data_IF_116706575357
#
_entry.id   IF_116706575357
#
_cell.length_a   1.000
_cell.length_b   1.000
_cell.length_c   1.000
_cell.angle_alpha   90.00
_cell.angle_beta   90.00
_cell.angle_gamma   90.00
#
_symmetry.space_group_name_H-M   'P 1'
#
loop_
_entity.id
_entity.type
_entity.pdbx_description
1 polymer ?
#
# COMPACT_ATOMS: atom_id res chain seq x y z
N UNK A 1 10.10 -25.84 3.79
CA UNK A 1 10.48 -24.80 4.70
C UNK A 1 8.89 -24.43 5.19
N UNK A 2 8.98 -23.79 6.04
CA UNK A 2 7.70 -23.56 7.30
C UNK A 2 7.40 -22.21 6.95
N UNK A 3 6.65 -21.32 6.26
CA UNK A 3 6.26 -19.99 6.98
C UNK A 3 5.89 -19.36 8.10
N UNK A 4 6.00 -18.30 8.70
CA UNK A 4 5.73 -17.77 9.66
C UNK A 4 5.20 -16.22 9.57
N UNK A 5 4.89 -15.62 8.76
CA UNK A 5 4.28 -14.63 8.40
C UNK A 5 4.10 -14.12 7.07
N UNK A 6 2.91 -13.48 7.14
CA UNK A 6 3.01 -12.87 5.50
C UNK A 6 2.55 -11.57 5.51
N UNK A 7 3.39 -10.67 4.42
CA UNK A 7 3.00 -9.28 4.64
C UNK A 7 2.68 -8.79 3.21
N UNK A 8 1.85 -7.62 3.90
CA UNK A 8 0.70 -7.32 2.50
C UNK A 8 1.27 -6.00 2.08
N UNK A 9 1.11 -5.43 0.51
CA UNK A 9 1.16 -3.97 0.03
C UNK A 9 -0.03 -3.97 0.21
N UNK A 10 -0.61 -2.03 0.68
CA UNK A 10 -1.25 -1.88 0.83
C UNK A 10 -2.55 -1.75 -0.38
N UNK A 11 -2.04 -0.84 -0.83
CA UNK A 11 -2.84 -0.78 -2.55
C UNK A 11 -2.57 -1.86 -3.24
N UNK A 12 -3.95 -1.96 -4.14
CA UNK A 12 -4.45 -3.00 -4.60
C UNK A 12 -4.19 -4.42 -4.29
N UNK A 13 -4.03 -4.44 -3.10
CA UNK A 13 -3.68 -5.72 -2.27
C UNK A 13 -4.88 -6.19 -1.30
N UNK A 14 -4.87 -5.11 0.11
CA UNK A 14 -5.46 -4.72 1.16
C UNK A 14 -6.59 -3.59 0.94
N UNK A 15 -6.05 -2.48 0.33
CA UNK A 15 -6.90 -1.45 -0.29
C UNK A 15 -7.26 -1.62 -2.07
N UNK A 16 -8.90 -1.54 -2.61
CA UNK A 16 -9.17 -1.36 -3.72
C UNK A 16 -8.92 -0.41 -4.52
N UNK A 17 -8.00 0.14 -5.52
CA UNK A 17 -8.30 1.35 -6.52
C UNK A 17 -8.65 2.16 -6.72
N UNK A 18 -8.82 3.28 -6.53
CA UNK A 18 -9.55 4.53 -6.49
C UNK A 18 -10.45 4.11 -8.06
N UNK A 19 -11.87 4.25 -7.95
CA UNK A 19 -12.82 4.27 -9.29
C UNK A 19 -12.36 5.25 -10.40
N UNK A 20 -12.79 4.91 -11.50
CA UNK A 20 -12.72 6.02 -12.70
C UNK A 20 -13.39 7.30 -12.36
N UNK A 21 -14.87 7.27 -11.57
CA UNK A 21 -15.37 8.35 -11.32
C UNK A 21 -14.65 9.14 -10.10
N UNK A 22 -13.95 8.59 -9.19
CA UNK A 22 -13.58 9.27 -8.29
C UNK A 22 -11.87 10.28 -8.96
N UNK A 23 -11.56 9.41 -10.17
CA UNK A 23 -10.20 10.15 -10.50
C UNK A 23 -10.63 11.51 -11.17
N UNK A 24 -12.07 11.10 -12.41
CA UNK A 24 -12.49 11.88 -12.95
C UNK A 24 -13.21 13.18 -12.26
N UNK A 25 -13.37 13.19 -11.17
CA UNK A 25 -14.19 14.24 -10.26
C UNK A 25 -12.65 14.88 -10.04
N UNK A 26 -11.65 14.20 -9.39
CA UNK A 26 -10.46 14.78 -9.41
C UNK A 26 -9.62 15.87 -10.53
N UNK A 27 -9.62 14.93 -11.53
CA UNK A 27 -8.92 15.67 -12.69
C UNK A 27 -9.95 17.05 -13.20
N UNK A 28 -11.30 16.98 -12.99
CA UNK A 28 -12.65 18.24 -13.46
C UNK A 28 -12.35 19.08 -12.72
N UNK A 29 -11.73 18.95 -11.04
CA UNK A 29 -11.39 20.10 -9.87
C UNK A 29 -10.31 20.82 -10.40
N UNK A 30 -9.86 20.08 -10.92
CA UNK A 30 -8.21 20.76 -11.41
C UNK A 30 -8.06 21.28 -12.53
N UNK A 31 -9.13 21.51 -13.38
CA UNK A 31 -9.55 21.62 -14.95
C UNK A 31 -9.00 21.24 -15.93
N UNK A 32 -8.37 19.57 -15.89
CA UNK A 32 -7.66 19.00 -16.91
C UNK A 32 -8.53 17.62 -16.99
N UNK A 33 -7.76 16.92 -17.79
CA UNK A 33 -7.82 15.73 -18.88
C UNK A 33 -7.38 14.76 -17.29
N UNK A 34 -8.18 13.45 -17.58
CA UNK A 34 -7.92 12.35 -16.47
C UNK A 34 -6.23 12.03 -16.64
N UNK A 35 -6.09 11.97 -18.15
CA UNK A 35 -4.62 11.40 -18.72
C UNK A 35 -3.89 12.57 -17.77
N UNK A 36 -3.93 14.27 -17.67
CA UNK A 36 -2.96 15.16 -17.36
C UNK A 36 -2.90 15.15 -15.86
N UNK A 37 -4.15 14.32 -15.08
CA UNK A 37 -4.08 14.37 -14.53
C UNK A 37 -3.58 13.26 -13.03
N UNK A 38 -3.51 12.28 -14.37
CA UNK A 38 -2.61 10.49 -13.64
C UNK A 38 -1.24 11.04 -13.93
N UNK A 39 -1.11 11.56 -14.93
CA UNK A 39 0.38 11.84 -15.61
C UNK A 39 1.26 12.72 -13.88
N UNK A 40 0.49 14.06 -13.94
CA UNK A 40 1.22 14.44 -12.95
C UNK A 40 0.99 13.76 -11.30
N UNK A 41 -0.28 13.03 -11.16
CA UNK A 41 -0.59 11.91 -9.75
C UNK A 41 0.82 11.64 -9.87
N UNK A 42 1.44 10.98 -10.34
CA UNK A 42 2.25 10.09 -10.12
C UNK A 42 3.53 10.31 -10.94
N UNK A 43 3.72 11.45 -11.18
CA UNK A 43 5.13 12.18 -11.25
C UNK A 43 6.19 12.16 -10.06
N UNK A 44 5.86 12.69 -8.76
CA UNK A 44 6.64 13.11 -7.69
C UNK A 44 6.06 12.30 -6.67
N UNK A 45 5.29 11.00 -7.01
CA UNK A 45 5.09 10.20 -6.10
C UNK A 45 5.93 9.38 -5.57
N UNK A 46 6.93 9.53 -5.32
CA UNK A 46 8.45 8.34 -5.07
C UNK A 46 8.65 9.38 -3.60
N UNK A 47 8.81 10.35 -3.83
CA UNK A 47 9.11 11.83 -2.91
C UNK A 47 8.17 11.90 -1.87
N UNK A 48 6.87 11.41 -2.52
CA UNK A 48 5.56 12.12 -1.52
C UNK A 48 6.01 10.83 -0.53
N UNK A 49 5.89 9.40 -0.94
CA UNK A 49 5.40 8.30 -0.50
C UNK A 49 6.97 7.95 0.45
N UNK A 50 8.05 8.98 0.17
CA UNK A 50 9.18 9.32 0.89
C UNK A 50 8.86 10.25 2.15
N UNK A 51 7.88 11.16 2.33
CA UNK A 51 7.21 11.82 3.66
C UNK A 51 7.51 13.34 3.33
N UNK A 52 7.56 13.51 1.78
CA UNK A 52 7.25 15.15 1.37
C UNK A 52 5.90 15.74 2.01
N UNK A 53 5.98 16.98 2.48
CA UNK A 53 4.61 17.38 2.73
C UNK A 53 3.54 17.78 2.05
N UNK A 54 2.22 16.98 2.51
CA UNK A 54 1.05 17.08 1.01
C UNK A 54 0.73 18.17 0.51
N UNK A 55 1.16 19.57 1.15
CA UNK A 55 0.71 20.65 0.55
C UNK A 55 2.13 21.08 -0.11
N UNK A 56 3.44 20.54 0.05
CA UNK A 56 4.09 20.80 -1.14
C UNK A 56 4.18 19.69 -1.81
N UNK A 57 3.69 18.66 -1.89
CA UNK A 57 3.34 18.19 -3.39
C UNK A 57 2.10 18.55 -4.19
N UNK A 58 1.10 18.79 -3.37
CA UNK A 58 -0.25 19.70 -4.17
C UNK A 58 0.17 20.77 -4.99
N UNK A 59 1.00 21.45 -4.15
CA UNK A 59 1.47 22.88 -4.83
C UNK A 59 2.61 22.34 -6.16
N UNK A 60 3.32 21.77 -5.79
CA UNK A 60 3.88 21.04 -7.03
C UNK A 60 3.82 20.31 -8.09
N UNK A 61 2.25 19.62 -7.78
CA UNK A 61 1.39 19.30 -8.96
C UNK A 61 0.92 20.09 -9.74
N UNK A 62 0.22 20.99 -8.85
CA UNK A 62 -0.81 22.44 -9.68
C UNK A 62 0.42 22.96 -10.51
N UNK A 63 1.60 23.50 -10.31
CA UNK A 63 2.49 24.06 -10.66
C UNK A 63 3.05 23.73 -11.79
N UNK A 64 3.39 22.17 -12.23
CA UNK A 64 2.98 21.30 -13.42
C UNK A 64 1.92 21.45 -13.93
N UNK A 65 0.72 21.69 -14.01
CA UNK A 65 -0.43 21.43 -14.97
C UNK A 65 -0.74 22.98 -15.37
N UNK A 66 0.38 23.91 -14.84
CA UNK A 66 0.27 25.14 -14.76
C UNK A 66 -0.75 25.94 -14.37
N UNK A 67 -1.19 25.64 -13.14
CA UNK A 67 -2.29 26.02 -12.03
C UNK A 67 -1.87 26.38 -10.98
N UNK A 68 -2.86 27.43 -10.39
CA UNK A 68 -2.34 28.07 -8.77
C UNK A 68 -3.14 26.99 -8.22
N UNK A 69 -3.20 27.10 -6.97
CA UNK A 69 -4.37 25.99 -5.97
C UNK A 69 -4.12 26.77 -4.81
N UNK A 70 -5.19 27.38 -4.60
CA UNK A 70 -5.53 27.83 -3.10
C UNK A 70 -5.65 26.90 -2.30
N UNK A 71 -5.14 27.33 -1.14
CA UNK A 71 -5.23 26.25 0.60
C UNK A 71 -6.37 25.74 0.80
N UNK A 72 -7.75 25.97 0.06
CA UNK A 72 -9.06 25.10 -0.43
C UNK A 72 -8.82 23.94 -1.03
N UNK A 73 -8.40 24.66 -2.61
CA UNK A 73 -8.15 23.10 -3.00
C UNK A 73 -7.55 22.03 -2.59
N UNK A 74 -5.88 22.76 -2.35
CA UNK A 74 -5.12 22.01 -2.02
C UNK A 74 -5.51 20.60 -0.43
N UNK A 75 -6.21 21.35 0.34
CA UNK A 75 -6.96 20.69 1.21
C UNK A 75 -8.24 19.64 0.69
N UNK A 76 -8.69 19.82 -0.34
CA UNK A 76 -9.68 18.68 -1.00
C UNK A 76 -8.87 17.91 -1.80
N UNK A 77 -7.91 17.93 -2.43
CA UNK A 77 -7.13 17.45 -3.00
C UNK A 77 -6.44 16.11 -1.95
N UNK A 78 -6.09 16.53 -0.85
CA UNK A 78 -5.26 15.85 -0.01
C UNK A 78 -6.68 15.21 0.69
N UNK A 79 -7.69 15.40 0.91
CA UNK A 79 -8.74 15.01 1.13
C UNK A 79 -9.35 13.56 0.31
N UNK A 80 -9.68 13.96 -0.89
CA UNK A 80 -9.68 13.04 -1.80
C UNK A 80 -8.68 12.04 -2.04
N UNK A 81 -7.67 12.44 -2.04
CA UNK A 81 -6.30 11.47 -2.16
C UNK A 81 -6.55 10.11 -0.86
N UNK A 82 -6.98 10.67 -0.02
CA UNK A 82 -7.61 9.56 1.48
C UNK A 82 -8.27 8.75 1.10
N UNK A 83 -9.35 9.85 0.57
CA UNK A 83 -10.37 8.55 0.13
C UNK A 83 -10.31 7.75 -1.43
N UNK A 84 -9.30 7.81 -1.97
CA UNK A 84 -8.74 6.79 -3.27
C UNK A 84 -8.92 5.83 -2.42
N UNK A 85 -7.83 5.87 -0.84
CA UNK A 85 -6.94 4.67 -0.41
C UNK A 85 -8.03 3.96 0.86
N UNK A 86 -9.11 4.16 1.21
CA UNK A 86 -10.12 3.87 2.13
C UNK A 86 -10.95 2.95 1.92
N UNK A 87 -10.77 2.50 0.48
CA UNK A 87 -11.68 0.97 0.49
C UNK A 87 -11.21 -0.31 0.79
N UNK A 88 -11.46 -1.09 1.89
CA UNK A 88 -11.05 -2.39 1.97
C UNK A 88 -11.20 -3.41 1.28
N UNK A 89 -10.39 -4.12 0.81
CA UNK A 89 -10.98 -5.73 0.34
C UNK A 89 -11.05 -6.59 1.55
N UNK A 90 -12.34 -6.98 1.64
CA UNK A 90 -12.43 -7.05 3.25
C UNK A 90 -12.40 -8.69 3.31
N UNK A 91 -11.95 -9.23 2.31
CA UNK A 91 -11.64 -10.64 2.33
C UNK A 91 -10.32 -10.93 2.37
N UNK A 92 -9.11 -10.57 2.39
CA UNK A 92 -7.98 -9.96 2.63
C UNK A 92 -7.83 -9.47 3.85
N UNK A 93 -8.75 -9.02 4.47
CA UNK A 93 -8.53 -8.38 6.09
C UNK A 93 -9.34 -9.48 6.59
N UNK A 94 -9.96 -10.11 6.50
CA UNK A 94 -10.96 -11.18 6.71
C UNK A 94 -9.58 -12.50 7.30
N UNK A 95 -9.13 -13.03 6.09
CA UNK A 95 -8.11 -13.63 6.37
C UNK A 95 -6.72 -13.92 6.96
N UNK A 96 -6.49 -12.47 7.21
CA UNK A 96 -5.03 -12.24 8.09
C UNK A 96 -5.76 -12.51 9.66
N UNK A 97 -7.11 -12.79 10.07
CA UNK A 97 -7.73 -13.61 11.48
C UNK A 97 -7.30 -15.25 11.30
N UNK A 98 -7.88 -15.68 10.03
CA UNK A 98 -7.53 -16.90 9.82
C UNK A 98 -5.54 -17.38 9.53
N UNK A 99 -4.89 -16.37 9.46
CA UNK A 99 -3.63 -16.34 9.30
C UNK A 99 -2.94 -16.75 10.57
N UNK A 100 -3.52 -15.63 11.64
CA UNK A 100 -3.07 -15.70 12.95
C UNK A 100 -3.18 -16.69 13.81
N UNK A 101 -5.30 -17.51 13.26
CA UNK A 101 -5.16 -18.65 14.44
C UNK A 101 -4.48 -19.76 13.78
N UNK A 102 -3.91 -19.80 12.49
CA UNK A 102 -2.99 -20.70 11.64
C UNK A 102 -1.13 -20.25 12.50
N UNK A 103 -1.60 -19.74 13.02
CA UNK A 103 0.38 -19.06 13.91
C UNK A 103 1.17 -18.40 13.33
N UNK A 104 0.27 -17.67 12.16
CA UNK A 104 1.14 -16.51 11.48
C UNK A 104 1.36 -15.49 11.69
N UNK A 105 2.28 -14.88 11.31
CA UNK A 105 1.93 -13.39 11.70
C UNK A 105 2.10 -12.83 10.72
N UNK A 106 1.04 -11.50 10.65
CA UNK A 106 0.47 -10.48 9.59
C UNK A 106 1.52 -8.94 9.71
N UNK A 107 1.74 -8.55 8.60
CA UNK A 107 2.54 -7.24 8.31
C UNK A 107 1.80 -6.26 7.15
N UNK A 108 1.92 -5.21 7.27
CA UNK A 108 1.71 -4.33 6.23
C UNK A 108 3.25 -3.73 5.62
N UNK A 109 3.09 -3.85 4.77
CA UNK A 109 4.66 -2.64 3.74
C UNK A 109 4.30 -2.41 2.98
N UNK A 110 4.45 -0.88 2.71
CA UNK A 110 3.66 0.01 2.04
C UNK A 110 4.32 1.25 1.65
N UNK A 111 4.70 1.81 0.09
CA UNK A 111 4.37 3.31 -0.11
C UNK A 111 3.39 3.57 0.04
N UNK A 112 3.52 4.88 1.04
CA UNK A 112 2.38 5.46 1.08
C UNK A 112 2.58 7.11 1.83
N UNK A 113 1.83 8.08 1.39
CA UNK A 113 2.39 9.70 2.22
C UNK A 113 1.61 9.51 3.44
N UNK A 114 2.20 10.60 4.40
CA UNK A 114 1.54 10.69 5.47
C UNK A 114 0.86 10.58 6.06
N UNK A 115 -0.61 11.52 5.13
CA UNK A 115 -2.00 11.94 5.38
C UNK A 115 -2.60 10.53 5.20
N UNK A 116 -2.06 9.23 4.30
CA UNK A 116 -3.31 8.68 4.21
C UNK A 116 -2.44 7.32 5.85
N UNK A 117 -1.56 7.20 5.99
CA UNK A 117 -0.76 6.83 7.09
C UNK A 117 -1.04 7.02 8.25
N UNK A 118 -1.43 8.24 8.63
CA UNK A 118 -2.08 8.72 9.89
C UNK A 118 -3.38 8.57 9.67
N UNK A 119 -4.14 8.88 8.75
CA UNK A 119 -5.53 8.13 8.59
C UNK A 119 -6.28 6.63 9.12
N UNK A 120 -5.31 5.80 8.27
CA UNK A 120 -4.88 4.30 8.61
C UNK A 120 -4.98 4.40 10.41
N UNK A 121 -3.75 5.06 10.99
CA UNK A 121 -3.74 4.70 12.20
C UNK A 121 -4.54 4.68 12.78
N UNK A 122 -5.58 6.34 12.58
CA UNK A 122 -6.80 6.26 13.10
C UNK A 122 -7.87 5.56 13.13
N UNK A 123 -7.44 4.99 11.90
CA UNK A 123 -9.16 3.82 11.85
C UNK A 123 -9.00 3.22 12.72
N UNK A 124 -10.13 2.70 13.63
CA UNK A 124 -10.97 2.04 14.39
C UNK A 124 -10.88 0.75 14.11
N UNK A 125 -9.78 0.11 14.45
CA UNK A 125 -9.18 -1.99 14.84
C UNK A 125 -8.82 -2.47 13.04
N UNK A 126 -8.26 -0.86 12.15
CA UNK A 126 -7.25 -1.28 10.98
C UNK A 126 -6.39 -1.91 11.39
N UNK A 127 -5.55 -1.66 12.10
CA UNK A 127 -4.17 -1.83 12.69
C UNK A 127 -4.28 -3.16 13.57
N UNK A 128 -5.32 -3.47 13.84
CA UNK A 128 -5.37 -4.70 14.98
C UNK A 128 -5.41 -6.37 13.95
N UNK A 129 -5.21 -6.17 12.67
CA UNK A 129 -5.54 -7.13 11.90
C UNK A 129 -3.91 -7.04 11.69
N UNK A 130 -2.64 -6.73 12.53
CA UNK A 130 -1.17 -6.81 11.93
C UNK A 130 -0.60 -6.54 12.89
N UNK A 131 0.73 -7.52 13.32
CA UNK A 131 1.28 -7.74 14.46
C UNK A 131 2.49 -7.19 13.81
N UNK A 132 3.04 -6.46 12.92
CA UNK A 132 3.56 -5.20 12.31
C UNK A 132 3.04 -4.20 11.41
N UNK A 133 3.34 -3.02 11.44
CA UNK A 133 3.38 -1.54 10.16
C UNK A 133 4.14 -0.82 10.03
N UNK A 134 4.71 -1.27 8.55
CA UNK A 134 5.90 -0.40 7.83
C UNK A 134 5.75 0.59 6.64
N UNK A 135 5.86 1.54 7.19
CA UNK A 135 4.89 2.55 6.30
C UNK A 135 6.26 3.44 5.63
N UNK A 136 6.41 3.73 4.43
CA UNK A 136 7.63 4.31 4.31
C UNK A 136 7.76 5.71 4.15
N UNK A 137 6.86 6.62 4.69
CA UNK A 137 6.67 7.86 4.91
C UNK A 137 7.77 8.04 6.29
N UNK A 138 7.82 7.26 6.77
CA UNK A 138 7.96 6.77 8.76
C UNK A 138 9.64 6.63 8.74
N UNK A 139 10.00 5.93 7.60
CA UNK A 139 11.43 5.68 7.43
C UNK A 139 12.46 6.56 6.42
N UNK A 140 11.35 7.10 5.21
CA UNK A 140 11.60 7.98 4.51
C UNK A 140 12.43 6.88 2.97
N UNK A 141 12.29 5.55 3.66
CA UNK A 141 12.98 4.88 2.36
C UNK A 141 11.80 4.08 1.68
N UNK A 142 11.53 4.02 0.59
CA UNK A 142 10.50 3.25 -0.47
C UNK A 142 10.61 2.16 -0.87
N UNK A 143 9.91 0.62 -1.15
CA UNK A 143 9.94 0.05 -2.58
C UNK A 143 10.23 0.13 -3.64
N UNK A 144 11.52 -0.07 -3.81
CA UNK A 144 11.86 -1.82 -3.69
C UNK A 144 13.67 -1.47 -2.75
N UNK A 145 13.47 -0.52 -2.28
CA UNK A 145 15.14 -0.67 -1.68
C UNK A 145 14.85 -1.45 -0.16
N UNK A 146 16.35 -2.08 0.15
CA UNK A 146 16.60 -3.07 1.16
C UNK A 146 15.87 -2.54 2.41
N UNK A 147 16.33 -1.22 2.94
CA UNK A 147 15.66 -1.32 3.98
C UNK A 147 14.49 -1.52 4.44
N UNK A 148 13.76 -1.19 3.62
CA UNK A 148 12.16 -1.10 4.27
C UNK A 148 11.69 -2.51 4.77
N UNK A 149 12.01 -3.70 3.39
CA UNK A 149 12.00 -4.94 3.70
C UNK A 149 12.58 -5.68 4.64
N UNK A 150 13.70 -5.04 5.26
CA UNK A 150 14.47 -5.59 6.80
C UNK A 150 13.96 -4.44 8.04
N UNK A 151 13.41 -3.77 7.88
CA UNK A 151 12.48 -3.14 8.91
C UNK A 151 10.93 -4.16 9.20
N UNK A 152 10.29 -4.51 8.08
CA UNK A 152 9.39 -4.91 7.99
C UNK A 152 9.73 -6.75 8.60
N UNK A 153 10.65 -7.20 8.22
CA UNK A 153 11.02 -8.28 8.70
C UNK A 153 11.55 -8.36 10.43
N UNK A 154 12.05 -7.39 11.01
CA UNK A 154 13.22 -7.24 12.01
C UNK A 154 11.45 -6.71 13.39
N UNK A 155 10.94 -6.10 12.74
CA UNK A 155 9.43 -5.97 13.17
C UNK A 155 8.64 -7.43 13.33
N UNK A 156 9.06 -8.13 12.61
CA UNK A 156 7.73 -9.34 12.74
C UNK A 156 8.59 -10.63 13.55
N UNK A 157 9.87 -10.22 13.66
CA UNK A 157 11.08 -11.21 14.38
C UNK A 157 10.51 -12.57 13.97
N UNK A 158 10.74 -12.80 12.62
CA UNK A 158 11.04 -14.23 11.71
C UNK A 158 12.41 -14.00 10.70
N UNK A 159 12.83 -15.10 10.15
CA UNK A 159 14.12 -14.75 9.18
C UNK A 159 13.01 -14.28 7.51
N UNK A 160 14.31 -13.85 6.84
CA UNK A 160 13.59 -13.66 5.86
C UNK A 160 12.81 -14.64 4.60
N UNK A 161 13.66 -15.79 4.98
CA UNK A 161 12.89 -16.96 4.52
C UNK A 161 11.88 -17.83 5.11
N UNK A 162 11.54 -16.89 5.94
CA UNK A 162 9.91 -17.38 6.94
C UNK A 162 8.91 -16.58 6.46
N UNK A 163 9.08 -15.83 5.18
CA UNK A 163 7.65 -14.74 5.16
C UNK A 163 7.62 -14.92 3.46
N UNK A 164 6.03 -14.41 3.46
CA UNK A 164 6.29 -14.69 2.37
C UNK A 164 5.30 -12.99 2.04
N UNK A 165 5.91 -12.15 1.18
CA UNK A 165 5.31 -10.89 0.30
C UNK A 165 4.34 -11.12 -0.31
N UNK A 166 3.22 -10.09 -0.74
CA UNK A 166 2.19 -10.06 -1.65
C UNK A 166 2.35 -8.56 -1.98
N UNK A 167 2.60 -8.47 -3.17
CA UNK A 167 2.77 -6.81 -3.27
C UNK A 167 1.98 -6.71 -5.51
N UNK A 168 1.51 -6.01 -5.75
CA UNK A 168 0.53 -6.34 -7.27
C UNK A 168 1.83 -5.33 -7.92
N UNK A 169 2.59 -4.87 -7.71
CA UNK A 169 4.32 -4.22 -8.52
C UNK A 169 5.39 -5.29 -8.63
N UNK A 170 5.55 -5.69 -9.83
CA UNK A 170 7.00 -6.73 -9.56
C UNK A 170 7.89 -6.04 -9.29
N UNK A 171 8.35 -5.03 -9.53
CA UNK A 171 9.43 -4.23 -9.13
C UNK A 171 9.74 -4.21 -7.49
N UNK A 172 8.81 -4.36 -6.53
CA UNK A 172 8.68 -4.13 -5.40
C UNK A 172 8.76 -5.75 -5.27
N UNK A 173 8.28 -6.80 -5.80
CA UNK A 173 8.41 -8.16 -5.62
C UNK A 173 9.50 -8.29 -5.51
N UNK A 174 9.89 -8.24 -6.90
CA UNK A 174 11.59 -8.33 -7.00
C UNK A 174 12.58 -7.64 -5.85
N UNK A 175 12.29 -6.84 -5.29
CA UNK A 175 13.46 -5.69 -4.15
C UNK A 175 12.91 -6.94 -3.09
N UNK A 176 11.64 -7.35 -2.59
CA UNK A 176 11.34 -8.13 -1.29
C UNK A 176 12.39 -9.84 -1.98
N UNK A 177 12.01 -10.35 -2.68
CA UNK A 177 13.02 -11.27 -3.27
C UNK A 177 14.54 -11.13 -3.06
N UNK A 178 14.96 -10.10 -3.26
CA UNK A 178 16.27 -9.69 -3.39
C UNK A 178 17.03 -9.78 -1.84
N UNK A 179 15.94 -9.06 -0.58
CA UNK A 179 16.04 -8.91 0.12
C UNK A 179 15.92 -10.71 0.89
N UNK A 180 15.84 -12.01 0.45
CA UNK A 180 15.50 -13.24 0.51
C UNK A 180 14.29 -13.56 1.33
N UNK A 181 13.16 -12.86 1.38
CA UNK A 181 11.86 -13.06 1.45
C UNK A 181 10.96 -13.66 0.17
N UNK A 182 10.28 -14.71 0.39
CA UNK A 182 9.11 -15.17 -0.32
C UNK A 182 8.54 -14.44 -0.87
N UNK A 183 8.23 -13.88 -2.30
CA UNK A 183 7.29 -12.71 -2.97
C UNK A 183 6.50 -13.27 -4.11
N UNK A 184 5.59 -12.58 -4.49
CA UNK A 184 4.92 -13.25 -5.53
C UNK A 184 3.98 -11.61 -5.78
N UNK A 185 3.47 -11.82 -6.79
CA UNK A 185 2.74 -10.93 -7.43
C UNK A 185 1.57 -10.85 -7.25
N UNK A 186 0.90 -10.18 -6.74
CA UNK A 186 -0.85 -10.36 -6.08
C UNK A 186 -1.46 -9.60 -7.81
N UNK A 187 -1.94 -10.21 -8.29
CA UNK A 187 -3.04 -9.84 -8.96
C UNK A 187 -4.45 -9.55 -8.95
N UNK A 188 -5.28 -10.47 -8.17
CA UNK A 188 -6.43 -10.82 -7.74
C UNK A 188 -6.61 -12.13 -6.79
N UNK A 189 -7.34 -11.66 -5.79
CA UNK A 189 -7.75 -12.50 -4.32
C UNK A 189 -7.75 -13.96 -5.17
N UNK A 190 -8.35 -14.20 -6.04
CA UNK A 190 -8.79 -15.21 -6.93
C UNK A 190 -7.55 -16.02 -7.68
N UNK A 191 -7.04 -15.62 -8.28
CA UNK A 191 -5.42 -16.09 -8.73
C UNK A 191 -4.60 -16.24 -7.67
N UNK A 192 -4.65 -15.21 -6.95
CA UNK A 192 -3.88 -15.83 -5.23
C UNK A 192 -4.05 -17.07 -4.74
N UNK A 193 -5.33 -17.34 -4.24
CA UNK A 193 -6.09 -18.53 -3.97
C UNK A 193 -5.86 -19.35 -4.79
N UNK A 194 -5.95 -19.66 -6.08
CA UNK A 194 -6.12 -20.96 -7.17
C UNK A 194 -3.99 -21.02 -7.25
N UNK A 195 -3.50 -19.78 -7.16
CA UNK A 195 -2.02 -20.35 -7.58
C UNK A 195 -1.10 -20.40 -6.47
N UNK A 196 -1.31 -19.40 -5.75
CA UNK A 196 0.23 -19.58 -4.74
C UNK A 196 -0.80 -19.57 -2.90
N UNK A 197 -1.89 -19.85 -2.14
CA UNK A 197 -2.20 -20.12 -1.11
C UNK A 197 -1.51 -21.48 -1.09
N UNK A 198 -2.01 -22.25 -2.11
CA UNK A 198 -1.21 -24.13 -1.65
C UNK A 198 0.20 -24.34 -1.91
N UNK A 199 0.40 -23.78 -2.89
CA UNK A 199 2.19 -23.66 -2.95
C UNK A 199 2.46 -23.33 -1.80
N UNK A 200 2.06 -22.81 -1.37
CA UNK A 200 3.17 -21.93 0.63
C UNK A 200 2.30 -22.49 2.18
N UNK A 201 1.48 -23.90 1.54
CA UNK A 201 0.98 -24.01 2.33
C UNK A 201 -0.33 -23.39 3.62
N UNK A 202 -0.82 -21.91 2.91
CA UNK A 202 -1.43 -21.54 3.86
C UNK A 202 -3.12 -21.66 4.03
N UNK A 203 -3.37 -21.09 5.37
CA UNK A 203 -4.81 -21.93 5.74
C UNK A 203 -6.05 -21.08 4.33
N UNK A 204 -7.30 -21.40 4.08
CA UNK A 204 -8.16 -21.30 3.61
C UNK A 204 -8.65 -20.09 4.15
N UNK A 205 -9.25 -19.35 3.56
CA UNK A 205 -9.98 -18.57 3.81
C UNK A 205 -11.71 -18.58 4.40
N UNK A 206 -12.33 -18.60 5.42
CA UNK A 206 -13.30 -18.65 6.13
C UNK A 206 -14.44 -18.49 5.83
N UNK A 207 -15.48 -18.81 5.08
CA UNK A 207 -16.47 -18.40 4.51
C UNK A 207 -17.17 -17.59 5.49
#
# INVERSE_FOLDING_TARGET
>A
MKLRAVIFDYGNVICRPPTEQQISEAAALCGITVDEFLHAFWRKRREYDRGIDAREYWKEFAEYIGRDFDDALVNEMIRREIDFWTVFDMRVLNWTHDLRRAGLKTSILSNLPRTLGERLRAEQGFLDHFDQVTFSYELGVIKPEAEIYHDAIRGLGVEPVEALFLDDRPENVEGGRAAGIHAEVFTTWEDFLERDRARYGLPEPRK
#
